data_IF_956809579424
#
_entry.id   IF_956809579424
#
_cell.length_a   1.000
_cell.length_b   1.000
_cell.length_c   1.000
_cell.angle_alpha   90.00
_cell.angle_beta   90.00
_cell.angle_gamma   90.00
#
_symmetry.space_group_name_H-M   'P 1'
#
loop_
_entity.id
_entity.type
_entity.pdbx_description
1 polymer ?
#
# COMPACT_ATOMS: atom_id res chain seq x y z
N UNK A 1 11.20 2.72 24.05
CA UNK A 1 10.25 3.58 23.20
C UNK A 1 9.54 2.83 22.92
N UNK A 2 8.32 2.72 23.21
CA UNK A 2 7.01 2.06 22.62
C UNK A 2 6.63 2.99 21.12
N UNK A 3 7.21 2.11 19.82
CA UNK A 3 7.04 2.48 18.51
C UNK A 3 5.39 2.33 18.04
N UNK A 4 4.64 3.28 18.32
CA UNK A 4 3.15 3.80 18.25
C UNK A 4 2.68 3.64 16.15
N UNK A 5 3.80 3.33 15.74
CA UNK A 5 3.89 3.57 14.13
C UNK A 5 2.48 3.02 13.44
N UNK A 6 1.73 1.72 13.67
CA UNK A 6 1.31 1.02 13.71
C UNK A 6 -0.39 1.14 14.15
N UNK A 7 -0.90 1.63 14.91
CA UNK A 7 -2.20 1.92 14.81
C UNK A 7 -2.93 2.41 13.96
N UNK A 8 -2.28 2.25 12.55
CA UNK A 8 -2.98 3.20 11.42
C UNK A 8 -1.80 3.82 10.35
N UNK A 9 -2.32 4.66 9.32
CA UNK A 9 -1.08 5.32 9.05
C UNK A 9 -1.17 7.08 9.55
N UNK A 10 0.12 7.06 9.71
CA UNK A 10 -0.03 8.20 11.11
C UNK A 10 0.21 9.52 10.05
N UNK A 11 -0.86 9.81 9.54
CA UNK A 11 -0.78 11.03 8.24
C UNK A 11 -0.63 12.47 9.55
N UNK A 12 -1.26 12.67 10.80
CA UNK A 12 -1.47 13.87 11.64
C UNK A 12 -0.57 13.65 12.35
N UNK A 13 0.10 12.96 12.79
CA UNK A 13 1.64 12.86 14.02
C UNK A 13 2.59 12.61 13.06
N UNK A 14 3.48 14.19 12.77
CA UNK A 14 4.68 14.38 12.31
C UNK A 14 5.46 13.73 12.79
N UNK A 15 5.75 13.17 14.27
CA UNK A 15 7.04 12.48 14.52
C UNK A 15 6.62 10.73 14.05
N UNK A 16 5.51 10.03 13.99
CA UNK A 16 5.62 8.93 13.76
C UNK A 16 5.21 8.45 12.57
N UNK A 17 4.82 9.99 11.61
CA UNK A 17 5.22 9.69 10.18
C UNK A 17 6.68 10.12 9.64
N UNK A 18 7.27 10.47 10.52
CA UNK A 18 9.16 11.11 10.13
C UNK A 18 9.98 9.05 10.14
N UNK A 19 9.16 8.72 11.18
CA UNK A 19 9.81 7.59 11.08
C UNK A 19 9.63 6.48 10.19
N UNK A 20 7.95 6.34 10.20
CA UNK A 20 7.61 5.49 8.95
C UNK A 20 8.32 5.88 7.88
N UNK A 21 8.41 7.28 7.63
CA UNK A 21 9.44 7.92 6.18
C UNK A 21 10.67 7.23 6.05
N UNK A 22 11.21 7.14 7.60
CA UNK A 22 13.05 6.52 7.19
C UNK A 22 12.11 4.76 7.13
N UNK A 23 11.50 4.39 7.86
CA UNK A 23 11.38 2.82 7.73
C UNK A 23 11.23 2.77 6.27
N UNK A 24 10.29 3.25 5.49
CA UNK A 24 10.22 2.94 4.31
C UNK A 24 11.70 3.05 3.33
N UNK A 25 12.24 4.20 3.85
CA UNK A 25 13.15 4.80 2.67
C UNK A 25 14.60 3.17 2.87
N UNK A 26 14.52 2.95 3.82
CA UNK A 26 15.06 1.65 4.49
C UNK A 26 15.12 0.37 3.80
N UNK A 27 13.77 0.56 3.59
CA UNK A 27 12.75 -1.21 3.14
C UNK A 27 12.22 -0.75 1.83
N UNK A 28 11.99 0.46 1.29
CA UNK A 28 11.78 0.83 -0.15
C UNK A 28 11.29 -0.14 -0.49
N UNK A 29 12.09 -1.26 -2.19
CA UNK A 29 12.08 -2.34 -3.04
C UNK A 29 11.08 -2.91 -1.99
N UNK A 30 11.20 -3.25 -0.78
CA UNK A 30 10.07 -4.93 -0.16
C UNK A 30 9.02 -4.39 -0.05
N UNK A 31 8.89 -2.77 0.33
CA UNK A 31 7.26 -2.28 0.65
C UNK A 31 6.53 -2.11 -0.39
N UNK A 32 7.58 -1.52 -1.46
CA UNK A 32 6.49 -1.13 -2.79
C UNK A 32 6.12 -2.37 -3.58
N UNK A 33 6.69 -3.92 -3.33
CA UNK A 33 6.62 -5.30 -3.57
C UNK A 33 5.23 -5.48 -2.95
N UNK A 34 5.20 -5.22 -1.40
CA UNK A 34 4.29 -5.88 -0.70
C UNK A 34 2.86 -4.97 -0.79
N UNK A 35 2.73 -3.78 -1.52
CA UNK A 35 1.43 -2.72 -1.85
C UNK A 35 0.64 -2.94 -2.66
N UNK A 36 -0.56 -2.86 -2.63
CA UNK A 36 -1.18 -3.09 -4.27
C UNK A 36 -0.31 -2.10 -5.36
N UNK A 37 -0.97 -2.64 -6.41
CA UNK A 37 -0.06 -2.16 -7.69
C UNK A 37 -0.39 -0.53 -7.27
N UNK A 38 -1.55 0.06 -7.65
CA UNK A 38 -2.03 1.25 -7.41
C UNK A 38 -1.40 2.50 -6.61
N UNK A 39 -1.36 2.35 -5.27
CA UNK A 39 -0.76 2.80 -4.18
C UNK A 39 0.96 2.56 -4.55
N UNK A 40 1.64 1.61 -5.04
CA UNK A 40 3.07 1.49 -5.48
C UNK A 40 3.23 2.19 -6.84
N UNK A 41 2.53 2.74 -7.75
CA UNK A 41 2.65 3.45 -8.83
C UNK A 41 2.12 5.06 -8.87
N UNK A 42 1.61 4.86 -7.37
CA UNK A 42 1.30 6.56 -6.80
C UNK A 42 2.64 6.99 -6.41
N UNK A 43 3.14 6.09 -5.46
CA UNK A 43 4.79 6.27 -4.44
C UNK A 43 5.83 6.93 -5.38
N UNK A 44 5.99 5.73 -6.31
CA UNK A 44 6.85 6.40 -7.36
C UNK A 44 6.68 7.74 -8.10
N UNK A 45 5.85 7.81 -8.10
CA UNK A 45 5.02 8.95 -9.60
C UNK A 45 4.83 10.20 -8.49
N UNK A 46 4.52 10.48 -7.32
CA UNK A 46 3.79 11.74 -6.82
C UNK A 46 4.66 11.61 -5.52
N UNK A 47 5.70 10.69 -4.46
CA UNK A 47 6.02 10.42 -3.92
C UNK A 47 5.58 9.54 -2.15
N UNK A 48 6.01 9.19 -1.11
CA UNK A 48 5.85 8.43 -0.28
C UNK A 48 4.39 9.10 0.39
N UNK A 49 4.66 10.20 0.81
CA UNK A 49 3.73 11.13 1.83
C UNK A 49 2.32 11.43 0.97
N UNK A 50 2.66 11.87 -0.16
CA UNK A 50 1.00 12.10 -1.00
C UNK A 50 0.69 11.35 -1.12
N UNK A 51 1.66 9.99 -1.37
CA UNK A 51 0.80 8.90 -1.84
C UNK A 51 -0.35 8.23 -0.31
N UNK A 52 0.48 8.15 0.47
CA UNK A 52 -0.45 8.09 1.96
C UNK A 52 -1.28 8.59 1.92
N UNK A 53 -1.03 10.36 1.91
CA UNK A 53 -1.95 11.00 2.55
C UNK A 53 -3.49 10.90 1.26
N UNK A 54 -3.07 10.62 0.48
CA UNK A 54 -3.76 10.49 -0.84
C UNK A 54 -4.92 9.53 -0.64
N UNK A 55 -4.16 8.31 0.02
CA UNK A 55 -4.90 6.88 0.26
C UNK A 55 -5.91 7.01 1.37
N UNK A 56 -5.48 7.80 2.66
CA UNK A 56 -5.88 7.95 4.03
C UNK A 56 -7.19 8.80 3.61
N UNK A 57 -7.24 9.45 2.96
CA UNK A 57 -8.62 10.74 2.10
C UNK A 57 -9.19 9.93 1.57
N UNK A 58 -9.09 9.00 0.58
CA UNK A 58 -10.46 8.74 -0.27
C UNK A 58 -10.49 7.32 -0.10
N UNK A 59 -9.22 5.84 0.44
CA UNK A 59 -9.21 4.87 0.25
C UNK A 59 -10.83 4.62 0.27
N UNK A 60 -11.04 2.64 0.01
CA UNK A 60 -12.58 2.29 -0.32
C UNK A 60 -13.14 3.69 -1.31
N UNK A 61 -12.59 4.49 -2.03
CA UNK A 61 -13.57 5.10 -2.82
C UNK A 61 -13.11 4.59 -4.94
N UNK A 62 -14.14 4.28 -5.41
CA UNK A 62 -13.61 4.25 -6.82
C UNK A 62 -13.54 5.47 -7.40
N UNK A 63 -12.81 6.11 -7.87
CA UNK A 63 -12.22 6.73 -9.42
C UNK A 63 -12.10 6.86 -10.33
N UNK A 64 -13.13 7.32 -11.45
CA UNK A 64 -12.63 7.67 -12.29
C UNK A 64 -11.69 8.49 -13.34
N UNK A 65 -10.74 8.04 -14.11
CA UNK A 65 -9.29 8.55 -14.39
C UNK A 65 -9.48 9.90 -15.37
N UNK A 66 -10.31 9.93 -15.97
CA UNK A 66 -10.38 11.02 -16.65
C UNK A 66 -10.08 9.98 -18.22
N UNK A 67 -9.82 11.09 -19.51
CA UNK A 67 -8.65 11.04 -20.65
C UNK A 67 -7.61 11.47 -20.52
N UNK A 68 -7.07 12.67 -19.62
CA UNK A 68 -5.66 13.18 -19.21
C UNK A 68 -5.50 13.22 -18.21
N UNK A 69 -3.67 13.34 -18.00
CA UNK A 69 -3.23 13.58 -16.95
C UNK A 69 -3.91 14.66 -15.76
N UNK A 70 -4.41 15.72 -16.70
CA UNK A 70 -4.45 17.37 -15.89
C UNK A 70 -5.77 16.54 -15.30
N UNK A 71 -7.11 15.75 -15.75
CA UNK A 71 -8.24 15.78 -15.30
C UNK A 71 -7.57 14.86 -14.35
N UNK A 72 -7.40 13.50 -13.86
CA UNK A 72 -6.80 12.94 -13.19
C UNK A 72 -6.07 14.16 -11.90
N UNK A 73 -5.00 14.49 -11.97
CA UNK A 73 -4.85 15.89 -11.06
C UNK A 73 -5.64 16.67 -10.70
N UNK A 74 -6.30 16.85 -11.72
CA UNK A 74 -7.60 18.15 -10.61
C UNK A 74 -8.23 17.40 -9.91
N UNK A 75 -8.94 15.76 -10.01
CA UNK A 75 -9.73 15.09 -9.16
C UNK A 75 -9.18 14.75 -7.82
N UNK A 76 -7.86 14.46 -8.10
CA UNK A 76 -6.99 14.18 -6.60
C UNK A 76 -6.39 14.49 -6.05
N UNK A 77 -6.24 15.75 -6.34
CA UNK A 77 -5.06 16.62 -6.40
C UNK A 77 -3.81 16.49 -6.09
N UNK A 78 -3.23 15.17 -6.78
CA UNK A 78 -2.16 15.48 -6.85
C UNK A 78 -1.60 15.65 -8.50
N UNK A 79 -0.14 16.06 -8.44
CA UNK A 79 0.60 16.39 -9.87
C UNK A 79 1.07 14.74 -10.10
N UNK A 80 -0.23 14.68 -11.28
CA UNK A 80 -0.02 13.30 -11.86
C UNK A 80 0.57 13.57 -13.20
N UNK A 81 1.66 12.93 -13.18
CA UNK A 81 2.39 13.47 -14.65
C UNK A 81 1.84 12.29 -16.02
N UNK A 82 1.94 12.93 -16.91
CA UNK A 82 1.57 12.26 -18.30
C UNK A 82 2.26 10.02 -18.34
N UNK A 83 3.40 10.08 -17.61
CA UNK A 83 4.39 9.03 -17.35
C UNK A 83 3.45 8.26 -16.47
N UNK A 84 2.97 9.17 -15.36
CA UNK A 84 2.36 7.82 -14.26
C UNK A 84 1.27 7.71 -14.95
N UNK A 85 0.31 8.72 -15.01
CA UNK A 85 -0.75 8.73 -16.05
C UNK A 85 -1.06 6.85 -17.08
N UNK A 86 -0.27 6.88 -18.09
CA UNK A 86 -0.14 6.05 -18.73
C UNK A 86 0.00 4.54 -18.60
N UNK A 87 0.81 4.73 -17.04
CA UNK A 87 1.12 3.40 -16.22
C UNK A 87 -0.24 2.90 -15.67
N UNK A 88 -1.10 3.90 -15.13
CA UNK A 88 -1.99 3.53 -14.01
C UNK A 88 -3.36 3.22 -15.08
N UNK A 89 -3.02 3.74 -16.62
CA UNK A 89 -4.18 3.35 -17.50
C UNK A 89 -4.20 1.92 -18.09
N UNK A 90 -2.93 1.66 -18.41
CA UNK A 90 -2.51 0.23 -18.68
C UNK A 90 -2.87 -0.81 -17.59
N UNK A 91 -2.87 -0.83 -16.12
CA UNK A 91 -3.26 -1.52 -15.54
C UNK A 91 -4.85 -1.76 -15.12
N UNK A 92 -5.72 -0.21 -15.54
CA UNK A 92 -7.03 -0.33 -15.24
C UNK A 92 -7.94 -1.30 -16.30
N UNK A 93 -9.13 -2.28 -16.10
CA UNK A 93 -9.51 -2.74 -16.68
C UNK A 93 -10.76 -1.67 -17.45
N UNK A 94 -10.96 -2.31 -18.59
CA UNK A 94 -11.55 -0.95 -19.64
C UNK A 94 -12.42 -0.37 -19.45
N UNK A 95 -12.93 -0.20 -17.76
CA UNK A 95 -13.94 0.82 -17.46
C UNK A 95 -13.48 2.33 -16.96
N UNK A 96 -11.96 2.82 -17.11
CA UNK A 96 -11.03 3.61 -16.84
C UNK A 96 -11.49 4.12 -15.55
N UNK A 97 -11.77 3.53 -14.59
CA UNK A 97 -11.38 3.65 -12.78
C UNK A 97 -11.01 2.70 -12.39
N UNK A 98 -9.96 3.14 -10.58
CA UNK A 98 -9.54 2.17 -9.83
C UNK A 98 -10.22 2.42 -9.07
N UNK A 99 -10.00 1.35 -7.76
CA UNK A 99 -10.24 1.36 -6.74
C UNK A 99 -9.04 1.98 -5.96
N UNK A 100 -9.22 2.86 -4.99
CA UNK A 100 -8.11 3.17 -4.07
C UNK A 100 -8.44 2.21 -2.87
N UNK A 101 -7.22 1.75 -2.72
CA UNK A 101 -7.48 0.20 -1.66
C UNK A 101 -7.52 1.08 0.01
N UNK A 102 -8.22 0.61 0.32
CA UNK A 102 -8.76 1.30 2.06
C UNK A 102 -7.37 1.46 3.04
N UNK A 103 -7.05 2.53 3.89
CA UNK A 103 -6.13 2.90 4.30
C UNK A 103 -6.11 1.95 5.42
N UNK A 104 -6.44 1.13 6.30
CA UNK A 104 -6.46 0.54 6.83
C UNK A 104 -5.54 -1.37 6.43
N UNK A 105 -5.76 -1.53 5.40
CA UNK A 105 -5.20 -2.70 4.21
C UNK A 105 -3.48 -2.23 3.72
N UNK A 106 -3.49 -1.16 3.36
CA UNK A 106 -2.46 -0.22 3.40
C UNK A 106 -1.70 -0.48 4.37
N UNK A 107 -1.28 0.39 5.50
CA UNK A 107 -1.23 0.20 6.74
C UNK A 107 -0.60 -1.65 7.14
N UNK A 108 -1.85 -2.38 7.50
CA UNK A 108 -1.16 -3.46 7.32
C UNK A 108 0.35 -4.01 6.33
N UNK A 109 -0.34 -3.97 4.60
CA UNK A 109 0.76 -4.37 4.28
C UNK A 109 2.36 -3.76 4.44
N UNK A 110 2.72 -2.37 4.49
CA UNK A 110 3.70 -1.56 4.88
C UNK A 110 4.14 -2.08 5.97
N UNK A 111 3.49 -2.34 6.93
CA UNK A 111 3.63 -3.14 8.32
C UNK A 111 4.32 -4.53 8.05
N UNK A 112 3.77 -5.51 7.16
CA UNK A 112 3.68 -6.53 6.78
C UNK A 112 5.21 -6.83 6.64
N UNK A 113 5.35 -5.86 5.46
CA UNK A 113 6.87 -5.76 4.35
C UNK A 113 7.85 -5.46 5.48
N UNK A 114 7.66 -4.52 6.58
CA UNK A 114 8.57 -4.44 7.62
C UNK A 114 9.16 -5.25 8.30
N UNK A 115 8.19 -5.70 9.28
CA UNK A 115 8.28 -7.04 9.28
C UNK A 115 9.08 -8.89 8.84
N UNK A 116 9.18 -8.27 7.87
CA UNK A 116 9.47 -9.52 7.21
C UNK A 116 11.06 -9.10 6.69
N UNK A 117 10.98 -7.97 6.48
CA UNK A 117 12.33 -7.34 6.47
C UNK A 117 13.11 -7.53 7.67
N UNK A 118 12.79 -7.52 8.65
CA UNK A 118 13.41 -7.26 10.57
C UNK A 118 13.16 -8.83 10.45
N UNK A 119 12.97 -9.87 10.33
CA UNK A 119 13.16 -11.31 10.15
C UNK A 119 14.22 -11.57 9.39
N UNK A 120 14.37 -11.48 8.31
CA UNK A 120 15.28 -11.64 7.36
C UNK A 120 16.68 -10.67 7.74
N UNK A 121 16.71 -10.12 8.39
CA UNK A 121 17.62 -9.52 9.16
C UNK A 121 18.02 -9.81 10.84
N UNK A 122 17.56 -10.86 10.80
CA UNK A 122 17.72 -11.82 12.36
C UNK A 122 17.03 -10.94 13.66
N UNK A 123 16.17 -10.36 13.11
CA UNK A 123 15.42 -9.60 14.72
C UNK A 123 14.82 -10.67 15.13
N UNK A 124 15.14 -11.33 16.78
CA UNK A 124 14.16 -11.81 17.36
C UNK A 124 13.15 -11.75 17.69
N UNK A 125 11.97 -12.58 17.82
CA UNK A 125 10.66 -12.64 17.42
C UNK A 125 9.99 -11.71 18.74
N UNK A 126 10.68 -11.63 20.03
CA UNK A 126 9.94 -10.63 20.82
C UNK A 126 10.27 -9.35 20.85
N UNK A 127 11.18 -8.96 19.77
CA UNK A 127 11.89 -7.26 19.56
C UNK A 127 10.94 -6.83 18.28
N UNK A 128 10.79 -7.96 17.55
CA UNK A 128 9.57 -7.51 16.53
C UNK A 128 8.55 -7.55 16.85
N UNK A 129 7.82 -8.23 17.84
CA UNK A 129 6.43 -7.97 18.56
C UNK A 129 6.23 -6.37 19.12
N UNK A 130 7.58 -6.26 19.85
CA UNK A 130 7.51 -4.95 20.74
C UNK A 130 7.46 -4.00 19.53
N UNK A 131 8.39 -3.83 18.88
CA UNK A 131 8.75 -2.60 17.97
C UNK A 131 7.47 -2.88 16.98
N UNK A 132 6.49 -3.51 16.47
CA UNK A 132 5.85 -3.47 15.85
C UNK A 132 3.83 -3.56 16.20
N UNK A 133 4.54 -3.76 17.29
CA UNK A 133 2.92 -3.98 18.14
C UNK A 133 1.99 -4.85 18.27
N UNK A 134 2.62 -5.61 17.54
CA UNK A 134 1.90 -7.11 17.29
C UNK A 134 1.58 -8.19 18.19
N UNK A 135 0.82 -9.10 18.18
CA UNK A 135 0.75 -10.03 19.00
C UNK A 135 1.29 -11.46 18.90
N UNK A 136 1.79 -12.47 19.51
CA UNK A 136 2.47 -13.57 19.65
C UNK A 136 1.63 -14.71 18.13
N UNK A 137 0.28 -14.50 18.45
CA UNK A 137 -0.71 -15.13 17.43
C UNK A 137 -1.01 -14.59 16.01
N UNK A 138 -0.27 -13.56 15.92
CA UNK A 138 -0.63 -12.53 14.60
C UNK A 138 1.13 -12.72 14.14
N UNK A 139 1.72 -12.93 14.68
CA UNK A 139 3.11 -13.36 14.32
C UNK A 139 3.86 -14.81 13.99
N UNK A 140 3.12 -15.46 14.80
CA UNK A 140 3.02 -16.79 14.44
C UNK A 140 2.42 -17.41 13.15
N UNK A 141 0.98 -16.69 12.84
CA UNK A 141 0.56 -16.77 11.62
C UNK A 141 0.56 -16.17 10.44
N UNK A 142 1.56 -15.14 10.61
CA UNK A 142 2.42 -14.52 9.36
C UNK A 142 3.32 -15.53 9.24
N UNK A 143 4.33 -16.04 9.82
CA UNK A 143 5.46 -16.85 9.70
C UNK A 143 4.45 -18.47 8.61
N UNK A 144 3.19 -19.06 9.37
CA UNK A 144 2.91 -19.91 8.65
C UNK A 144 1.77 -19.86 7.19
N UNK A 145 1.98 -18.29 6.90
CA UNK A 145 0.86 -18.23 5.74
C UNK A 145 1.54 -17.22 5.06
N UNK A 146 3.07 -16.98 4.66
CA UNK A 146 3.29 -15.34 4.12
C UNK A 146 2.60 -15.27 2.94
N UNK A 147 1.62 -15.84 2.20
CA UNK A 147 0.97 -15.52 1.01
C UNK A 147 -0.28 -15.03 1.32
N UNK A 148 -1.22 -14.44 2.55
CA UNK A 148 -2.20 -14.06 2.49
C UNK A 148 -1.91 -12.72 3.09
N UNK A 149 -0.26 -12.40 2.72
CA UNK A 149 -0.22 -10.67 2.75
C UNK A 149 0.66 -10.47 1.94
N UNK A 150 0.89 -11.20 0.30
CA UNK A 150 1.09 -11.23 -0.90
C UNK A 150 0.09 -10.58 -1.54
N UNK A 151 0.43 -9.62 -2.30
CA UNK A 151 -0.59 -8.95 -2.93
C UNK A 151 -1.44 -10.05 -3.74
N UNK A 152 -2.40 -9.61 -3.78
CA UNK A 152 -3.79 -10.48 -4.23
C UNK A 152 -3.46 -10.26 -6.01
N UNK A 153 -2.73 -11.19 -6.83
CA UNK A 153 -3.08 -11.58 -8.24
C UNK A 153 -4.84 -11.30 -8.00
N UNK A 154 -4.82 -10.58 -8.97
CA UNK A 154 -6.42 -10.43 -8.84
C UNK A 154 -7.60 -11.26 -9.17
N UNK A 155 -8.10 -11.89 -9.01
CA UNK A 155 -8.57 -13.02 -8.44
C UNK A 155 -9.58 -13.13 -9.82
N UNK A 156 -9.03 -13.30 -10.86
CA UNK A 156 -10.06 -13.66 -11.97
C UNK A 156 -11.27 -14.61 -11.82
N UNK A 157 -12.37 -13.65 -11.16
CA UNK A 157 -13.67 -14.83 -11.43
C UNK A 157 -14.04 -14.79 -12.30
N UNK A 158 -14.22 -16.22 -12.80
CA UNK A 158 -14.13 -16.40 -14.51
C UNK A 158 -15.58 -15.87 -14.73
N UNK A 159 -15.43 -15.53 -16.33
CA UNK A 159 -16.31 -15.31 -16.92
C UNK A 159 -17.03 -16.32 -17.74
N UNK A 160 -18.19 -16.63 -16.79
CA UNK A 160 -18.86 -17.99 -17.14
C UNK A 160 -19.26 -17.76 -18.53
N UNK A 161 -18.73 -18.44 -19.67
CA UNK A 161 -19.13 -18.63 -20.75
C UNK A 161 -20.38 -19.11 -20.96
N UNK A 162 -21.84 -17.90 -21.26
CA UNK A 162 -22.51 -18.52 -22.02
C UNK A 162 -22.58 -18.37 -23.92
N UNK A 163 -22.25 -20.20 -23.88
CA UNK A 163 -22.12 -20.22 -25.55
C UNK A 163 -24.07 -20.70 -26.11
N UNK A 164 -24.25 -20.08 -27.50
CA UNK A 164 -25.86 -19.55 -27.55
C UNK A 164 -26.72 -20.74 -27.81
#
# INVERSE_FOLDING_TARGET
MERHIFKGLPIYDKEAFNDLNKHYDENKSHILAALPWFVSELIEGVGFKEAIEFVYNNGGKRIFLGKTSEHLSKRTGLKISNVLFERILKQTDGSNCVDIPCPWGVSERIRWAMILCATMEGVPRDQIRDNFGISRRSLANLYRNPKKFSSPKDTKKGVTESHP
#
